data_IF_324058996669
#
_entry.id   IF_324058996669
#
_cell.length_a   1.000
_cell.length_b   1.000
_cell.length_c   1.000
_cell.angle_alpha   90.00
_cell.angle_beta   90.00
_cell.angle_gamma   90.00
#
_symmetry.space_group_name_H-M   'P 1'
#
loop_
_entity.id
_entity.type
_entity.pdbx_description
1 polymer ?
#
# COMPACT_ATOMS: atom_id res chain seq x y z
N UNK A 1 2.98 -10.05 -13.03
CA UNK A 1 2.92 -10.73 -11.48
C UNK A 1 1.69 -12.01 -11.80
N UNK A 2 2.49 -12.99 -11.48
CA UNK A 2 1.84 -14.29 -11.99
C UNK A 2 1.08 -15.28 -10.94
N UNK A 3 1.27 -14.73 -9.39
CA UNK A 3 1.07 -15.86 -8.30
C UNK A 3 -0.04 -15.06 -7.53
N UNK A 4 -0.60 -13.61 -7.64
CA UNK A 4 -1.63 -13.23 -6.58
C UNK A 4 -2.83 -13.51 -6.95
N UNK A 5 -3.38 -13.69 -8.50
CA UNK A 5 -4.78 -13.75 -8.86
C UNK A 5 -5.32 -12.67 -8.50
N UNK A 6 -5.00 -11.88 -7.99
CA UNK A 6 -5.23 -10.24 -7.51
C UNK A 6 -6.23 -10.80 -6.18
N UNK A 7 -6.37 -12.21 -5.62
CA UNK A 7 -6.59 -12.65 -4.11
C UNK A 7 -5.62 -11.99 -2.60
N UNK A 8 -4.83 -11.12 -2.77
CA UNK A 8 -3.68 -10.83 -2.19
C UNK A 8 -3.01 -9.73 -2.17
N UNK A 9 -2.97 -9.18 -1.04
CA UNK A 9 -2.73 -7.83 -0.37
C UNK A 9 -1.06 -7.01 -1.52
N UNK A 10 -1.46 -7.65 -2.41
CA UNK A 10 0.22 -7.56 -2.99
C UNK A 10 -0.49 -6.93 -4.37
N UNK A 11 -1.85 -6.88 -4.48
CA UNK A 11 -2.60 -6.38 -5.81
C UNK A 11 -3.14 -4.96 -4.63
N UNK A 12 -3.30 -3.50 -5.56
CA UNK A 12 -3.52 -2.80 -5.04
C UNK A 12 -5.29 -2.64 -4.83
N UNK A 13 -5.94 -2.97 -5.72
CA UNK A 13 -7.15 -3.07 -5.78
C UNK A 13 -8.07 -4.03 -4.70
N UNK A 14 -6.83 -5.25 -4.79
CA UNK A 14 -7.60 -5.89 -3.61
C UNK A 14 -7.47 -5.65 -2.18
N UNK A 15 -6.30 -4.91 -1.81
CA UNK A 15 -5.64 -4.15 -0.66
C UNK A 15 -6.29 -3.01 -0.19
N UNK A 16 -6.82 -2.53 -1.33
CA UNK A 16 -7.90 -1.25 -1.19
C UNK A 16 -9.63 -1.83 -1.24
N UNK A 17 -10.03 -2.68 -0.96
CA UNK A 17 -11.53 -3.69 -1.27
C UNK A 17 -11.78 -3.32 -2.31
N UNK A 18 -11.65 -3.21 -3.17
CA UNK A 18 -12.43 -3.12 -4.80
C UNK A 18 -12.07 -4.06 -5.74
N UNK A 19 -12.74 -4.13 -6.64
CA UNK A 19 -12.81 -5.33 -7.74
C UNK A 19 -11.85 -4.57 -8.66
N UNK A 20 -10.75 -5.35 -9.31
CA UNK A 20 -9.71 -4.94 -10.48
C UNK A 20 -10.67 -4.43 -11.23
N UNK A 21 -11.06 -3.46 -12.17
CA UNK A 21 -11.20 -2.57 -13.12
C UNK A 21 -10.27 -2.00 -14.39
N UNK A 22 -10.36 -2.65 -15.42
CA UNK A 22 -9.04 -1.29 -16.41
C UNK A 22 -8.17 -2.42 -16.23
N UNK A 23 -7.75 -3.21 -15.28
CA UNK A 23 -6.31 -3.47 -15.37
C UNK A 23 -5.92 -4.41 -15.84
N UNK A 24 -4.05 -4.50 -16.14
CA UNK A 24 -3.72 -5.85 -16.95
C UNK A 24 -2.92 -6.52 -16.46
N UNK A 25 -4.14 -7.06 -15.54
CA UNK A 25 -3.33 -8.38 -14.30
C UNK A 25 -3.58 -9.83 -15.10
N UNK A 26 -2.92 -10.64 -14.82
CA UNK A 26 -2.67 -11.74 -15.71
C UNK A 26 -3.45 -12.62 -14.27
N UNK A 27 -4.51 -13.58 -14.92
CA UNK A 27 -5.68 -14.57 -14.80
C UNK A 27 -5.94 -13.98 -13.38
N UNK A 28 -6.81 -12.66 -13.44
CA UNK A 28 -7.37 -11.82 -12.54
C UNK A 28 -8.60 -12.26 -12.19
N UNK A 29 -8.80 -13.17 -10.67
CA UNK A 29 -10.02 -13.56 -10.09
C UNK A 29 -10.58 -12.62 -9.09
N UNK A 30 -10.21 -11.02 -9.10
CA UNK A 30 -10.69 -9.93 -8.31
C UNK A 30 -11.50 -9.33 -8.99
N UNK A 31 -12.82 -9.71 -9.80
CA UNK A 31 -13.68 -9.31 -10.33
C UNK A 31 -15.16 -10.02 -9.78
N UNK A 32 -16.44 -9.63 -10.26
CA UNK A 32 -17.57 -9.35 -9.56
C UNK A 32 -17.72 -10.88 -9.77
N UNK A 33 -17.24 -11.84 -11.10
CA UNK A 33 -17.86 -12.69 -11.36
C UNK A 33 -17.36 -13.76 -10.19
N UNK A 34 -16.38 -13.75 -9.59
CA UNK A 34 -15.41 -14.24 -8.10
C UNK A 34 -16.20 -13.29 -6.67
N UNK A 35 -16.80 -13.27 -7.17
CA UNK A 35 -17.18 -12.45 -5.34
C UNK A 35 -17.00 -13.06 -4.48
N UNK A 36 -17.78 -14.39 -4.57
CA UNK A 36 -17.70 -15.34 -3.13
C UNK A 36 -16.22 -15.77 -2.78
N UNK A 37 -15.29 -16.15 -3.73
CA UNK A 37 -13.77 -16.12 -3.41
C UNK A 37 -13.23 -15.12 -3.13
N UNK A 38 -13.47 -13.84 -3.63
CA UNK A 38 -12.98 -12.82 -2.97
C UNK A 38 -13.32 -12.06 -1.58
N UNK A 39 -14.91 -12.51 -1.30
CA UNK A 39 -14.94 -12.13 -0.04
C UNK A 39 -14.85 -13.20 0.83
N UNK A 40 -14.42 -14.94 0.63
CA UNK A 40 -13.57 -16.04 1.12
C UNK A 40 -12.35 -15.06 1.72
N UNK A 41 -11.31 -15.08 0.86
CA UNK A 41 -10.18 -14.43 1.14
C UNK A 41 -9.89 -12.97 2.22
N UNK A 42 -10.82 -12.05 1.74
CA UNK A 42 -11.00 -11.32 2.73
C UNK A 42 -11.46 -11.48 3.91
N UNK A 43 -12.43 -12.35 4.41
CA UNK A 43 -12.91 -12.88 5.20
C UNK A 43 -11.74 -13.82 5.76
N UNK A 44 -10.62 -14.56 5.57
CA UNK A 44 -9.57 -15.36 5.90
C UNK A 44 -8.51 -14.49 6.64
N UNK A 45 -8.35 -13.41 5.58
CA UNK A 45 -7.10 -12.53 5.75
C UNK A 45 -7.58 -11.26 7.20
N UNK A 46 -8.79 -10.85 6.98
CA UNK A 46 -9.27 -10.37 8.55
C UNK A 46 -9.65 -11.01 9.69
N UNK A 47 -9.79 -12.37 9.70
CA UNK A 47 -9.89 -13.19 10.88
C UNK A 47 -8.18 -13.50 11.51
N UNK A 48 -7.25 -13.10 10.70
CA UNK A 48 -6.09 -13.47 10.90
C UNK A 48 -4.97 -12.26 11.31
N UNK A 49 -5.69 -10.97 10.26
CA UNK A 49 -5.52 -9.94 11.12
C UNK A 49 -6.21 -8.79 10.44
N UNK A 50 -7.38 -8.16 11.76
CA UNK A 50 -8.00 -7.59 11.50
C UNK A 50 -8.01 -6.27 10.84
N UNK A 51 -6.77 -5.42 11.05
CA UNK A 51 -6.35 -4.35 10.57
C UNK A 51 -5.39 -4.65 9.07
N UNK A 52 -5.86 -5.64 8.50
CA UNK A 52 -5.12 -5.79 6.96
C UNK A 52 -5.76 -5.04 6.13
N UNK A 53 -7.10 -4.33 6.09
CA UNK A 53 -7.31 -3.98 4.95
C UNK A 53 -7.36 -2.27 5.51
N UNK A 54 -7.37 -2.27 6.61
CA UNK A 54 -7.25 -0.86 7.43
C UNK A 54 -5.93 -0.37 6.58
N UNK A 55 -6.25 1.41 6.17
CA UNK A 55 -4.79 1.70 5.74
C UNK A 55 -4.12 2.61 7.27
N UNK A 56 -2.71 1.91 7.28
CA UNK A 56 -2.27 1.89 8.53
C UNK A 56 -1.33 3.25 8.55
N UNK A 57 -2.02 4.39 7.88
CA UNK A 57 -1.41 5.68 8.06
C UNK A 57 -2.47 6.79 8.90
N UNK A 58 -2.24 6.00 9.88
CA UNK A 58 -3.07 7.36 10.97
C UNK A 58 -2.08 9.05 10.41
N UNK A 59 -3.10 9.43 9.90
CA UNK A 59 -2.34 10.88 9.61
C UNK A 59 -2.25 11.56 10.72
N UNK A 60 -1.54 11.32 11.87
CA UNK A 60 -0.54 12.42 12.94
C UNK A 60 -0.45 13.85 12.49
N UNK A 61 -1.49 14.47 12.32
CA UNK A 61 -1.30 15.95 12.03
C UNK A 61 -0.69 16.51 13.32
N UNK A 62 0.35 16.52 13.54
CA UNK A 62 1.30 17.14 14.35
C UNK A 62 2.80 17.28 14.82
N UNK A 63 3.52 17.78 14.70
CA UNK A 63 4.71 17.47 15.14
C UNK A 63 6.28 17.06 15.09
N UNK A 64 6.71 17.36 14.07
CA UNK A 64 8.29 17.22 13.65
C UNK A 64 9.10 16.61 15.23
N UNK A 65 9.27 15.41 14.98
CA UNK A 65 10.51 14.83 16.06
C UNK A 65 10.60 13.57 16.02
N UNK A 66 11.31 13.06 15.17
CA UNK A 66 12.51 11.83 15.95
C UNK A 66 11.58 10.93 16.59
N UNK A 67 12.15 9.55 15.77
CA UNK A 67 11.66 8.25 16.20
C UNK A 67 10.62 7.47 15.61
N UNK A 68 10.64 6.59 15.05
CA UNK A 68 9.26 5.35 14.07
C UNK A 68 8.67 4.84 15.46
N UNK A 69 7.73 5.55 15.97
CA UNK A 69 7.05 4.39 16.51
C UNK A 69 5.61 3.65 16.23
N UNK A 70 5.07 3.59 14.71
CA UNK A 70 5.05 2.56 14.28
C UNK A 70 5.20 3.20 12.74
N UNK A 71 6.15 3.04 12.23
CA UNK A 71 6.99 3.55 10.75
C UNK A 71 7.17 2.14 10.25
N UNK A 72 7.30 2.47 9.15
CA UNK A 72 7.24 1.34 7.78
C UNK A 72 8.41 0.79 8.14
N UNK A 73 9.04 0.00 7.53
CA UNK A 73 9.83 -1.32 7.42
C UNK A 73 11.50 -0.95 6.81
N UNK A 74 11.46 0.56 6.71
CA UNK A 74 12.74 0.64 5.90
C UNK A 74 13.74 0.63 6.44
N UNK A 75 14.90 -0.60 5.88
CA UNK A 75 16.46 -0.52 6.73
C UNK A 75 17.37 0.22 5.95
N UNK A 76 16.90 0.61 4.64
CA UNK A 76 17.89 0.75 3.35
C UNK A 76 17.36 2.21 2.65
N UNK A 77 15.80 2.13 2.72
CA UNK A 77 15.78 3.32 1.90
C UNK A 77 15.75 4.51 2.76
N UNK A 78 15.91 4.55 4.31
CA UNK A 78 16.04 5.66 4.76
C UNK A 78 15.03 6.42 4.72
N UNK A 79 13.73 5.96 4.32
CA UNK A 79 12.05 6.67 4.06
C UNK A 79 12.42 7.37 2.88
N UNK A 80 13.14 7.63 2.00
CA UNK A 80 13.39 8.52 0.97
C UNK A 80 12.87 7.79 -0.33
N UNK A 81 12.90 6.76 -0.30
CA UNK A 81 12.77 5.68 -1.87
C UNK A 81 11.14 5.43 -1.84
N UNK A 82 10.54 4.99 -3.00
CA UNK A 82 9.07 4.62 -3.22
C UNK A 82 8.85 3.61 -2.64
N UNK A 83 9.75 2.74 -2.45
CA UNK A 83 9.41 1.25 -1.72
C UNK A 83 9.10 1.81 -0.39
N UNK A 84 8.85 2.69 0.19
CA UNK A 84 8.56 3.08 1.72
C UNK A 84 6.96 3.85 1.50
N UNK A 85 6.79 3.52 2.65
CA UNK A 85 5.14 3.68 2.70
C UNK A 85 4.86 5.05 3.34
N UNK A 86 5.69 5.56 4.00
CA UNK A 86 6.28 6.93 3.96
C UNK A 86 6.19 7.77 3.36
N UNK A 87 6.91 7.54 2.08
CA UNK A 87 7.80 8.48 0.96
C UNK A 87 6.74 8.38 0.28
N UNK A 88 5.76 7.28 -0.02
CA UNK A 88 4.42 7.24 -0.86
C UNK A 88 3.52 8.29 -0.05
N UNK A 89 3.08 8.66 1.06
CA UNK A 89 2.19 9.49 1.80
C UNK A 89 2.82 10.73 2.37
N UNK A 90 3.48 10.80 2.21
CA UNK A 90 4.52 12.61 1.59
C UNK A 90 4.22 12.93 0.54
N UNK A 91 3.97 12.37 -0.72
CA UNK A 91 3.82 13.11 -1.89
C UNK A 91 2.36 13.72 -2.20
N UNK A 92 1.57 13.14 -1.06
CA UNK A 92 -0.17 13.44 -1.24
C UNK A 92 -0.08 14.83 -0.51
N UNK A 93 0.13 15.17 0.20
CA UNK A 93 0.10 16.12 1.20
C UNK A 93 1.05 17.09 0.68
N UNK A 94 1.18 18.26 -0.29
CA UNK A 94 2.11 19.60 -0.80
C UNK A 94 1.39 20.40 0.99
N UNK A 95 2.86 20.69 1.46
CA UNK A 95 3.54 22.01 0.25
C UNK A 95 5.34 22.11 1.11
N UNK A 96 5.90 22.52 -0.48
CA UNK A 96 7.05 23.23 -0.18
C UNK A 96 8.70 22.19 0.16
N UNK A 97 8.95 21.94 -1.31
CA UNK A 97 10.37 22.26 -1.32
C UNK A 97 11.55 21.31 -0.45
N UNK A 98 12.29 20.36 -0.20
CA UNK A 98 13.85 20.36 0.04
C UNK A 98 14.23 19.11 -1.06
N UNK A 99 14.71 19.72 -2.26
CA UNK A 99 16.51 19.00 -2.74
C UNK A 99 16.32 17.54 -3.40
N UNK A 100 16.36 18.06 -4.61
CA UNK A 100 16.90 16.98 -5.44
C UNK A 100 18.67 17.08 -5.28
N UNK A 101 19.43 15.92 -5.44
CA UNK A 101 20.49 15.61 -5.45
C UNK A 101 20.37 14.75 -6.96
N UNK A 102 20.48 15.99 -8.08
CA UNK A 102 21.51 15.49 -9.04
C UNK A 102 21.35 13.93 -9.75
N UNK A 103 21.42 13.30 -10.91
CA UNK A 103 21.43 13.22 -12.33
C UNK A 103 23.14 13.13 -12.34
N UNK A 104 23.72 11.72 -12.53
CA UNK A 104 25.43 12.08 -12.79
C UNK A 104 25.23 12.20 -14.63
N UNK A 105 26.41 12.94 -14.89
CA UNK A 105 27.02 12.98 -16.24
C UNK A 105 26.77 11.10 -16.59
#
# INVERSE_FOLDING_TARGET
MLKSQCLKLYCDCFAAGTFCSGCACLSCLNGPQHAAQVEEKRRCIMQRDPQAFTRKIQADSQAGSERHKRGCNCKRSHCLKKYCECFQSLRAVGPTAITTPSSPP
#
